data_IF_005515327351
#
_entry.id   IF_005515327351
#
_cell.length_a   1.000
_cell.length_b   1.000
_cell.length_c   1.000
_cell.angle_alpha   90.00
_cell.angle_beta   90.00
_cell.angle_gamma   90.00
#
_symmetry.space_group_name_H-M   'P 1'
#
loop_
_entity.id
_entity.type
_entity.pdbx_description
1 polymer ?
#
# COMPACT_ATOMS: atom_id res chain seq x y z
N UNK A 1 -29.88 -30.45 -0.06
CA UNK A 1 -29.97 -30.43 0.77
C UNK A 1 -30.73 -29.00 1.14
N UNK A 2 -31.21 -28.12 0.71
CA UNK A 2 -32.03 -27.05 0.95
C UNK A 2 -33.84 -27.92 0.69
N UNK A 3 -34.04 -28.14 -0.24
CA UNK A 3 -35.49 -28.68 -0.26
C UNK A 3 -36.14 -29.68 1.27
N UNK A 4 -35.06 -30.79 1.50
CA UNK A 4 -35.33 -31.41 2.60
C UNK A 4 -35.85 -30.39 3.75
N UNK A 5 -35.01 -29.41 4.09
CA UNK A 5 -35.08 -28.21 5.61
C UNK A 5 -36.31 -27.36 5.18
N UNK A 6 -36.70 -27.16 4.15
CA UNK A 6 -38.22 -26.55 3.65
C UNK A 6 -39.82 -27.54 3.77
N UNK A 7 -39.19 -28.85 4.00
CA UNK A 7 -40.47 -29.75 4.18
C UNK A 7 -40.21 -29.60 5.46
N UNK A 8 -39.03 -30.00 6.20
CA UNK A 8 -39.01 -29.88 8.03
C UNK A 8 -39.63 -28.39 8.19
N UNK A 9 -39.43 -27.80 7.51
CA UNK A 9 -39.82 -25.90 8.50
C UNK A 9 -40.90 -26.25 8.13
N UNK A 10 -41.73 -26.65 6.96
CA UNK A 10 -43.41 -26.65 6.50
C UNK A 10 -44.34 -28.22 7.87
N UNK A 11 -43.43 -29.04 8.08
CA UNK A 11 -44.09 -29.79 8.78
C UNK A 11 -44.21 -29.14 10.26
N UNK A 12 -43.27 -28.50 10.73
CA UNK A 12 -43.17 -27.79 12.44
C UNK A 12 -44.44 -26.99 12.02
N UNK A 13 -44.24 -25.92 10.93
CA UNK A 13 -45.15 -24.93 10.75
C UNK A 13 -47.11 -25.42 10.87
N UNK A 14 -47.29 -26.91 10.17
CA UNK A 14 -48.35 -27.36 10.17
C UNK A 14 -48.78 -28.18 11.54
N UNK A 15 -47.82 -28.57 12.49
CA UNK A 15 -47.71 -29.22 13.68
C UNK A 15 -47.92 -28.33 14.68
N UNK A 16 -47.52 -27.10 14.54
CA UNK A 16 -47.64 -25.80 15.62
C UNK A 16 -49.24 -25.56 15.42
N UNK A 17 -49.86 -25.14 14.23
CA UNK A 17 -50.98 -24.53 13.69
C UNK A 17 -52.11 -25.26 14.60
N UNK A 18 -51.95 -26.64 14.39
CA UNK A 18 -52.60 -27.66 15.24
C UNK A 18 -52.78 -27.68 16.31
N UNK A 19 -51.89 -26.87 16.72
CA UNK A 19 -51.35 -26.39 18.38
C UNK A 19 -50.71 -27.90 19.11
N UNK A 20 -50.37 -29.12 18.36
CA UNK A 20 -49.40 -29.73 18.61
C UNK A 20 -48.64 -29.38 19.58
N UNK A 21 -48.12 -30.13 20.54
CA UNK A 21 -47.15 -28.85 21.86
C UNK A 21 -45.73 -29.38 21.33
N UNK A 22 -44.71 -28.35 21.46
CA UNK A 22 -43.63 -28.52 20.47
C UNK A 22 -42.80 -29.80 21.06
N UNK A 23 -42.93 -30.45 22.65
CA UNK A 23 -42.24 -31.20 23.05
C UNK A 23 -42.78 -32.66 21.99
N UNK A 24 -43.62 -33.30 21.70
CA UNK A 24 -44.28 -33.78 21.04
C UNK A 24 -44.23 -33.65 19.69
N UNK A 25 -43.54 -32.46 18.74
CA UNK A 25 -43.08 -32.36 17.34
C UNK A 25 -41.25 -32.74 17.71
N UNK A 26 -40.81 -32.56 18.63
CA UNK A 26 -39.25 -32.87 18.90
C UNK A 26 -39.13 -34.12 18.48
N UNK A 27 -40.17 -35.15 19.30
CA UNK A 27 -39.87 -36.46 19.40
C UNK A 27 -40.26 -37.01 18.02
N UNK A 28 -41.20 -36.56 17.87
CA UNK A 28 -42.11 -37.14 16.52
C UNK A 28 -40.67 -37.10 15.23
N UNK A 29 -40.01 -36.03 15.26
CA UNK A 29 -38.92 -35.71 14.46
C UNK A 29 -37.55 -36.92 15.20
N UNK A 30 -36.88 -36.63 16.19
CA UNK A 30 -36.34 -37.51 16.61
C UNK A 30 -36.56 -39.22 16.11
N UNK A 31 -37.99 -39.22 16.31
CA UNK A 31 -38.36 -41.06 15.79
C UNK A 31 -37.86 -40.90 14.43
N UNK A 32 -38.34 -40.41 13.63
CA UNK A 32 -38.40 -40.15 12.41
C UNK A 32 -36.98 -40.14 11.52
N UNK A 33 -36.12 -39.67 12.40
CA UNK A 33 -34.66 -39.97 12.33
C UNK A 33 -33.78 -38.82 11.86
N UNK A 34 -34.91 -37.43 12.39
CA UNK A 34 -34.20 -36.15 11.98
C UNK A 34 -33.41 -35.97 12.68
N UNK A 35 -32.04 -35.51 12.25
CA UNK A 35 -30.81 -34.98 13.25
C UNK A 35 -30.64 -33.99 14.32
N UNK A 36 -30.76 -34.05 15.72
CA UNK A 36 -30.80 -32.72 16.68
C UNK A 36 -30.45 -31.66 16.49
N UNK A 37 -29.70 -31.05 15.46
CA UNK A 37 -29.26 -29.69 14.66
C UNK A 37 -30.47 -28.90 13.87
N UNK A 38 -31.03 -30.08 13.34
CA UNK A 38 -31.87 -30.23 11.98
C UNK A 38 -33.70 -29.98 12.85
N UNK A 39 -33.47 -30.27 14.07
CA UNK A 39 -34.79 -30.86 14.85
C UNK A 39 -34.81 -29.08 15.66
N UNK A 40 -33.84 -28.56 16.04
CA UNK A 40 -33.38 -27.79 16.90
C UNK A 40 -33.21 -26.63 16.21
N UNK A 41 -32.90 -26.25 14.76
CA UNK A 41 -32.71 -25.22 13.63
C UNK A 41 -34.32 -25.42 13.32
N UNK A 42 -35.34 -25.86 13.12
CA UNK A 42 -36.63 -25.71 12.69
C UNK A 42 -37.76 -25.44 14.04
N UNK A 43 -37.48 -26.15 15.24
CA UNK A 43 -38.43 -25.47 16.08
C UNK A 43 -37.72 -24.17 16.38
N UNK A 44 -36.64 -23.62 16.47
CA UNK A 44 -36.12 -22.17 16.98
C UNK A 44 -36.52 -21.29 15.52
N UNK A 45 -37.14 -21.51 14.57
CA UNK A 45 -37.71 -20.84 13.45
C UNK A 45 -39.04 -20.05 13.49
N UNK A 46 -39.51 -20.50 14.47
CA UNK A 46 -40.74 -19.66 15.02
C UNK A 46 -41.03 -19.49 16.70
N UNK A 47 -41.26 -18.74 16.57
CA UNK A 47 -41.69 -17.32 18.26
C UNK A 47 -42.31 -18.29 18.80
N UNK A 48 -41.81 -18.08 20.34
CA UNK A 48 -42.84 -18.79 21.14
C UNK A 48 -43.90 -16.92 21.98
N UNK A 49 -44.47 -17.15 21.21
CA UNK A 49 -45.59 -16.13 21.37
C UNK A 49 -47.07 -16.69 21.28
N UNK A 50 -47.70 -15.77 22.37
CA UNK A 50 -49.27 -16.52 22.03
C UNK A 50 -49.92 -15.47 20.87
N UNK A 51 -50.17 -16.40 19.69
CA UNK A 51 -50.80 -15.84 18.63
C UNK A 51 -51.60 -17.24 17.83
N UNK A 52 -52.74 -16.90 16.90
CA UNK A 52 -53.00 -17.55 16.34
C UNK A 52 -52.58 -18.66 15.71
N UNK A 53 -51.48 -18.28 14.89
CA UNK A 53 -50.80 -19.01 13.91
C UNK A 53 -49.19 -18.99 14.49
N UNK A 54 -48.39 -20.05 14.23
CA UNK A 54 -47.09 -20.05 14.56
C UNK A 54 -46.45 -18.64 13.86
N UNK A 55 -45.63 -17.70 14.60
CA UNK A 55 -45.07 -16.76 14.44
C UNK A 55 -43.93 -17.09 13.60
N UNK A 56 -42.89 -16.89 12.24
CA UNK A 56 -41.82 -16.99 12.04
C UNK A 56 -40.51 -16.22 12.61
N UNK A 57 -39.73 -17.04 13.30
CA UNK A 57 -38.73 -16.02 13.77
C UNK A 57 -37.60 -15.23 11.97
N UNK A 58 -37.29 -14.04 12.35
CA UNK A 58 -36.29 -13.61 11.65
C UNK A 58 -35.25 -14.59 11.04
N UNK A 59 -35.29 -14.84 9.84
CA UNK A 59 -33.99 -15.48 9.42
C UNK A 59 -32.52 -14.51 9.29
N UNK A 60 -31.16 -14.27 9.38
CA UNK A 60 -30.49 -14.09 9.26
C UNK A 60 -29.67 -14.66 7.74
N UNK A 61 -30.30 -13.60 6.52
CA UNK A 61 -29.69 -13.56 5.60
C UNK A 61 -28.12 -13.53 5.33
N UNK A 62 -27.49 -14.11 4.68
CA UNK A 62 -26.22 -14.01 4.05
C UNK A 62 -26.15 -12.97 2.75
N UNK A 63 -26.26 -11.90 2.83
CA UNK A 63 -26.04 -11.29 1.78
C UNK A 63 -24.79 -10.35 1.37
N UNK A 64 -24.95 -11.43 -0.36
CA UNK A 64 -23.87 -11.15 -0.94
C UNK A 64 -23.12 -9.38 -1.40
N UNK A 65 -24.00 -8.83 -1.38
CA UNK A 65 -23.88 -7.23 -1.15
C UNK A 65 -23.40 -6.62 0.37
N UNK A 66 -23.92 -7.21 1.62
CA UNK A 66 -23.30 -7.25 2.89
C UNK A 66 -21.92 -7.25 2.85
N UNK A 67 -21.64 -8.80 2.51
CA UNK A 67 -20.30 -9.35 2.14
C UNK A 67 -18.77 -8.34 1.32
N UNK A 68 -20.16 -7.77 0.35
CA UNK A 68 -19.09 -7.42 -0.54
C UNK A 68 -18.89 -5.69 0.13
N UNK A 69 -19.56 -4.76 0.48
CA UNK A 69 -19.07 -3.99 1.49
C UNK A 69 -18.48 -4.40 2.31
N UNK A 70 -18.15 -5.27 3.19
CA UNK A 70 -17.05 -5.51 4.34
C UNK A 70 -16.02 -5.72 3.65
N UNK A 71 -15.72 -6.69 2.61
CA UNK A 71 -14.56 -6.92 1.65
C UNK A 71 -14.13 -5.76 0.75
N UNK A 72 -14.78 -4.97 1.08
CA UNK A 72 -14.32 -3.28 0.58
C UNK A 72 -13.38 -2.69 1.81
N UNK A 73 -14.29 -2.66 2.56
CA UNK A 73 -13.83 -1.80 4.29
C UNK A 73 -12.65 -2.31 4.29
N UNK A 74 -12.33 -3.44 4.65
CA UNK A 74 -11.63 -4.49 5.19
C UNK A 74 -10.20 -4.48 4.44
N UNK A 75 -10.58 -4.88 2.84
CA UNK A 75 -9.05 -4.33 2.00
C UNK A 75 -8.84 -3.11 1.95
N UNK A 76 -9.42 -1.71 1.91
CA UNK A 76 -9.54 -0.54 2.12
C UNK A 76 -8.17 0.07 3.35
N UNK A 77 -9.01 -0.75 4.58
CA UNK A 77 -8.50 -0.34 5.82
C UNK A 77 -6.97 -1.18 5.74
N UNK A 78 -6.89 -2.70 4.93
CA UNK A 78 -5.51 -3.14 5.30
C UNK A 78 -4.41 -2.54 4.04
N UNK A 79 -5.05 -1.70 3.47
CA UNK A 79 -4.47 -1.10 2.20
C UNK A 79 -3.59 0.57 3.15
N UNK A 80 -4.79 0.49 3.49
CA UNK A 80 -4.37 2.12 4.05
C UNK A 80 -3.52 1.97 5.37
N UNK A 81 -3.51 0.84 5.92
CA UNK A 81 -2.77 0.45 7.48
C UNK A 81 -1.26 -0.38 7.01
N UNK A 82 -1.13 -0.91 5.92
CA UNK A 82 0.18 -1.53 5.13
C UNK A 82 0.90 -0.22 4.89
N UNK A 83 0.45 0.76 3.90
CA UNK A 83 0.92 1.90 3.45
C UNK A 83 1.02 2.66 4.43
N UNK A 84 1.04 3.02 5.47
CA UNK A 84 1.18 3.92 6.56
C UNK A 84 2.38 3.38 7.21
N UNK A 85 2.34 1.80 7.71
CA UNK A 85 2.72 1.95 8.30
C UNK A 85 4.52 1.50 7.18
N UNK A 86 4.50 1.32 6.01
CA UNK A 86 5.68 1.55 5.02
C UNK A 86 6.10 2.68 5.36
N UNK A 87 5.41 3.87 5.00
CA UNK A 87 6.08 5.09 5.04
C UNK A 87 6.26 5.82 6.39
N UNK A 88 5.98 5.22 7.55
CA UNK A 88 6.76 5.05 8.90
C UNK A 88 7.72 4.47 8.93
N UNK A 89 8.22 3.48 8.59
CA UNK A 89 9.52 2.42 8.37
C UNK A 89 10.35 2.96 7.50
N UNK A 90 9.95 3.96 5.98
CA UNK A 90 10.97 4.24 5.25
C UNK A 90 11.16 5.52 5.88
N UNK A 91 10.75 6.46 6.86
CA UNK A 91 10.90 7.50 7.22
C UNK A 91 11.82 7.08 9.00
N UNK A 92 11.70 5.32 9.56
CA UNK A 92 12.38 5.67 10.58
C UNK A 92 14.27 5.13 9.71
N UNK A 93 13.70 4.50 8.53
CA UNK A 93 15.29 4.33 8.12
C UNK A 93 16.00 5.30 7.28
N UNK A 94 15.26 6.48 7.00
CA UNK A 94 16.11 7.75 6.88
C UNK A 94 16.77 8.24 8.10
N UNK A 95 15.64 8.55 8.93
CA UNK A 95 15.72 9.16 9.95
C UNK A 95 17.58 8.66 10.82
N UNK A 96 17.04 7.41 11.18
CA UNK A 96 18.39 6.68 11.42
C UNK A 96 19.18 5.96 10.26
N UNK A 97 19.48 6.85 9.03
CA UNK A 97 20.43 6.16 8.17
C UNK A 97 21.63 6.63 8.73
N UNK A 98 22.72 5.66 8.61
CA UNK A 98 24.11 6.13 8.37
C UNK A 98 24.77 5.78 7.57
N UNK A 99 25.34 6.83 6.87
CA UNK A 99 26.07 7.24 5.49
C UNK A 99 27.52 6.35 5.71
N UNK A 100 27.88 5.98 6.66
CA UNK A 100 29.29 5.48 6.86
C UNK A 100 28.91 3.89 6.66
N UNK A 101 27.88 3.38 7.03
CA UNK A 101 27.79 1.82 6.49
C UNK A 101 27.62 1.65 5.69
N UNK A 102 26.88 2.16 4.62
CA UNK A 102 26.42 1.57 3.05
C UNK A 102 25.83 2.68 2.54
N UNK A 103 26.48 3.53 1.66
CA UNK A 103 26.52 4.24 0.66
C UNK A 103 25.20 4.24 -0.20
N UNK A 104 23.84 4.46 0.15
CA UNK A 104 22.74 4.15 -0.52
C UNK A 104 22.42 5.82 -1.21
N UNK A 105 22.28 6.14 -2.15
CA UNK A 105 21.73 6.89 -2.84
C UNK A 105 20.50 7.67 -2.63
N UNK A 106 19.87 8.90 -2.01
CA UNK A 106 18.67 9.21 -1.65
C UNK A 106 17.26 8.53 -2.76
N UNK A 107 17.73 8.40 -4.00
CA UNK A 107 17.03 7.96 -5.18
C UNK A 107 15.88 6.73 -4.93
N UNK A 108 16.85 5.78 -3.98
CA UNK A 108 16.37 4.85 -3.60
C UNK A 108 15.19 4.33 -2.78
N UNK A 109 15.13 5.36 -1.96
CA UNK A 109 14.01 5.41 -1.28
C UNK A 109 12.42 5.56 -2.00
N UNK A 110 12.88 6.45 -3.49
CA UNK A 110 11.96 7.34 -3.90
C UNK A 110 10.47 6.60 -4.57
N UNK A 111 11.19 5.06 -5.35
CA UNK A 111 9.98 4.29 -5.92
C UNK A 111 8.62 4.42 -5.09
N UNK A 112 9.34 3.52 -3.51
CA UNK A 112 8.50 2.54 -2.39
C UNK A 112 7.68 3.98 -2.10
N UNK A 113 8.37 4.72 -1.33
CA UNK A 113 7.61 6.27 -1.00
C UNK A 113 6.40 6.53 -2.00
N UNK A 114 6.47 6.42 -3.13
CA UNK A 114 5.37 6.87 -4.05
C UNK A 114 4.36 6.12 -3.77
N UNK A 115 4.84 4.88 -4.46
CA UNK A 115 3.57 3.72 -4.27
C UNK A 115 3.05 4.10 -3.22
N UNK A 116 3.52 4.28 -2.03
CA UNK A 116 2.79 3.94 -0.68
C UNK A 116 1.90 5.08 -0.61
N UNK A 117 2.18 6.16 -0.77
CA UNK A 117 1.37 7.78 -0.60
C UNK A 117 0.25 7.20 -1.89
N UNK A 118 0.41 6.97 -2.64
CA UNK A 118 -0.41 7.01 -4.08
C UNK A 118 -1.47 5.89 -3.04
N UNK A 119 -1.26 5.20 -2.70
CA UNK A 119 -1.95 3.81 -1.84
C UNK A 119 -2.85 4.72 -1.05
N UNK A 120 -2.40 5.53 0.13
CA UNK A 120 -2.73 6.07 1.44
C UNK A 120 -3.85 6.85 0.70
N UNK A 121 -3.70 7.58 -0.71
CA UNK A 121 -4.72 8.35 -1.25
C UNK A 121 -5.71 8.11 -1.88
N UNK A 122 -5.87 7.15 -1.96
CA UNK A 122 -7.04 6.53 -3.14
C UNK A 122 -7.75 5.41 -1.64
N UNK A 123 -6.86 4.99 -0.99
CA UNK A 123 -7.63 4.08 -0.28
C UNK A 123 -7.97 4.21 1.34
N UNK A 124 -7.61 5.83 1.54
CA UNK A 124 -7.69 6.16 3.08
C UNK A 124 -9.32 6.74 2.61
N UNK A 125 -9.79 7.55 1.05
CA UNK A 125 -10.75 8.10 1.13
C UNK A 125 -12.25 6.78 0.95
N UNK A 126 -11.59 5.77 0.40
CA UNK A 126 -12.50 4.61 -0.09
C UNK A 126 -12.46 3.96 1.28
N UNK A 127 -12.03 3.60 2.32
CA UNK A 127 -12.23 3.26 3.57
C UNK A 127 -13.27 4.27 4.20
N UNK A 128 -13.15 4.84 4.30
CA UNK A 128 -13.98 6.28 4.84
C UNK A 128 -15.31 6.84 4.30
N UNK A 129 -15.39 6.54 2.85
CA UNK A 129 -16.70 6.09 2.33
C UNK A 129 -16.89 4.96 2.50
N UNK A 130 -16.32 3.61 2.72
CA UNK A 130 -16.90 2.45 3.29
C UNK A 130 -17.27 2.27 3.97
N UNK A 131 -16.77 2.69 5.42
CA UNK A 131 -17.42 2.82 6.69
C UNK A 131 -18.47 3.89 6.79
N UNK A 132 -18.51 4.63 6.33
CA UNK A 132 -20.21 6.03 5.90
C UNK A 132 -21.41 4.73 5.73
N UNK A 133 -20.74 4.41 4.51
CA UNK A 133 -21.65 3.24 4.04
C UNK A 133 -22.57 2.35 4.91
N UNK A 134 -21.64 1.68 5.38
CA UNK A 134 -21.67 0.41 6.52
C UNK A 134 -22.50 1.22 7.71
N UNK A 135 -22.19 1.93 7.90
CA UNK A 135 -22.80 2.71 8.89
C UNK A 135 -24.12 3.35 8.96
N UNK A 136 -24.66 3.60 7.63
CA UNK A 136 -25.52 4.26 7.51
C UNK A 136 -26.78 3.48 6.84
N UNK A 137 -26.18 1.84 6.65
CA UNK A 137 -26.84 0.96 6.33
C UNK A 137 -27.32 0.11 7.61
N UNK A 138 -26.55 0.00 8.52
CA UNK A 138 -26.58 -0.23 9.96
C UNK A 138 -27.87 0.35 10.63
N UNK A 139 -28.30 2.04 10.61
CA UNK A 139 -29.05 2.77 10.56
C UNK A 139 -30.49 2.46 10.37
N UNK A 140 -30.67 2.03 8.79
CA UNK A 140 -32.04 1.44 8.23
C UNK A 140 -32.41 0.26 8.67
N UNK A 141 -31.67 -0.38 8.74
CA UNK A 141 -32.07 -1.93 9.32
C UNK A 141 -31.24 -2.52 10.28
N UNK A 142 -32.04 -2.06 11.80
CA UNK A 142 -31.60 -3.01 12.70
C UNK A 142 -31.37 -4.63 12.72
N UNK A 143 -32.00 -5.01 11.55
CA UNK A 143 -32.07 -6.75 12.04
C UNK A 143 -30.39 -7.32 10.97
N UNK A 144 -29.97 -6.45 10.23
CA UNK A 144 -28.31 -6.60 9.91
C UNK A 144 -27.26 -6.85 11.16
N UNK A 145 -27.58 -6.39 12.53
CA UNK A 145 -26.61 -5.58 12.97
C UNK A 145 -26.37 -7.15 13.68
N UNK A 146 -26.49 -8.45 13.62
CA UNK A 146 -26.32 -9.51 13.59
C UNK A 146 -26.05 -10.84 12.70
N UNK A 147 -25.30 -9.65 11.53
CA UNK A 147 -25.02 -10.46 10.52
C UNK A 147 -23.29 -11.22 10.57
N UNK A 148 -23.40 -12.55 10.58
CA UNK A 148 -22.56 -13.48 10.33
C UNK A 148 -21.20 -13.36 10.02
N UNK A 149 -21.11 -12.10 8.93
CA UNK A 149 -20.30 -11.68 7.84
C UNK A 149 -19.48 -10.77 8.37
N UNK A 150 -20.05 -10.16 9.69
CA UNK A 150 -19.45 -8.90 9.69
C UNK A 150 -18.67 -9.34 11.16
N UNK A 151 -18.78 -10.14 11.94
CA UNK A 151 -18.02 -11.28 13.09
C UNK A 151 -16.91 -11.97 12.28
N UNK A 152 -17.25 -12.34 11.10
CA UNK A 152 -16.20 -13.14 10.93
C UNK A 152 -14.63 -12.58 10.02
N UNK A 153 -15.64 -11.20 9.25
CA UNK A 153 -14.32 -10.57 9.07
C UNK A 153 -13.71 -9.79 10.24
N UNK A 154 -14.35 -8.78 11.24
CA UNK A 154 -13.90 -8.71 12.29
C UNK A 154 -13.01 -9.85 13.14
N UNK A 155 -13.15 -10.96 13.39
CA UNK A 155 -12.80 -11.98 14.24
C UNK A 155 -11.12 -12.25 13.05
N UNK A 156 -11.63 -12.52 12.07
CA UNK A 156 -10.40 -12.30 10.71
C UNK A 156 -9.13 -11.24 11.09
N UNK A 157 -9.60 -9.76 10.98
CA UNK A 157 -9.03 -8.92 11.34
C UNK A 157 -8.18 -8.83 12.46
N UNK A 158 -8.75 -9.67 13.98
CA UNK A 158 -8.14 -9.58 15.10
C UNK A 158 -6.85 -10.54 15.07
N UNK A 159 -7.32 -12.11 14.15
CA UNK A 159 -6.31 -12.53 13.99
C UNK A 159 -4.75 -12.40 13.51
N UNK A 160 -5.29 -11.50 12.44
CA UNK A 160 -4.42 -10.55 11.77
C UNK A 160 -3.46 -10.16 12.35
N UNK A 161 -3.92 -9.21 12.79
CA UNK A 161 -3.76 -7.98 13.80
C UNK A 161 -2.88 -8.48 15.09
N UNK A 162 -3.86 -9.79 15.72
CA UNK A 162 -2.40 -10.24 16.68
C UNK A 162 -1.32 -11.03 16.23
N UNK A 163 -1.93 -11.77 15.00
CA UNK A 163 -0.32 -12.59 13.95
C UNK A 163 0.55 -11.93 13.75
N UNK A 164 0.64 -10.36 13.62
CA UNK A 164 1.55 -9.51 13.01
C UNK A 164 2.08 -8.82 14.53
N UNK A 165 1.47 -8.68 15.49
CA UNK A 165 2.07 -8.20 16.99
C UNK A 165 3.18 -9.45 17.57
N UNK A 166 2.66 -10.81 17.21
CA UNK A 166 3.75 -11.76 17.43
C UNK A 166 5.03 -11.57 16.59
N UNK A 167 4.59 -11.71 15.24
CA UNK A 167 5.74 -11.58 14.52
C UNK A 167 6.92 -10.68 14.74
N UNK A 168 6.04 -9.72 15.21
CA UNK A 168 6.57 -8.47 15.57
C UNK A 168 7.57 -8.27 16.89
N UNK A 169 7.18 -9.30 17.66
CA UNK A 169 7.62 -9.55 18.92
C UNK A 169 9.04 -10.55 18.23
N UNK A 170 8.71 -12.05 18.20
CA UNK A 170 9.35 -12.50 17.30
C UNK A 170 10.95 -11.89 16.93
N UNK A 171 10.51 -10.91 15.90
CA UNK A 171 11.76 -10.47 15.18
C UNK A 171 12.65 -9.61 16.33
N UNK A 172 12.23 -8.95 17.33
CA UNK A 172 12.46 -8.02 18.09
C UNK A 172 13.35 -8.66 18.94
N UNK A 173 13.10 -10.27 19.45
CA UNK A 173 13.82 -10.97 20.33
C UNK A 173 15.26 -11.59 19.37
N UNK A 174 14.63 -11.75 18.27
CA UNK A 174 16.02 -12.64 17.34
C UNK A 174 16.60 -11.61 17.10
N UNK A 175 16.75 -10.03 17.18
CA UNK A 175 17.62 -8.92 16.62
C UNK A 175 18.42 -8.37 17.90
N UNK A 176 17.84 -8.80 19.14
CA UNK A 176 18.18 -8.54 20.47
C UNK A 176 19.13 -9.53 20.80
N UNK A 177 18.92 -10.74 20.46
CA UNK A 177 19.47 -11.96 20.54
C UNK A 177 20.72 -11.68 19.59
N UNK A 178 20.82 -11.31 18.48
CA UNK A 178 22.05 -10.88 17.46
C UNK A 178 23.03 -9.86 17.78
N UNK A 179 23.02 -9.13 18.72
CA UNK A 179 23.47 -7.87 19.28
C UNK A 179 23.56 -6.57 18.83
N UNK A 180 22.33 -6.46 17.77
CA UNK A 180 22.34 -5.11 16.65
C UNK A 180 22.40 -4.19 17.39
N UNK A 181 22.33 -2.81 16.64
CA UNK A 181 21.55 -1.85 16.98
C UNK A 181 20.31 -1.60 17.24
N UNK A 182 19.48 -1.08 17.86
CA UNK A 182 18.30 -1.56 18.43
C UNK A 182 17.06 -0.15 17.79
N UNK A 183 17.80 1.19 17.98
CA UNK A 183 16.69 2.01 17.73
C UNK A 183 15.89 1.77 16.32
N UNK A 184 16.88 1.78 15.45
CA UNK A 184 15.56 1.61 14.45
C UNK A 184 14.51 0.66 14.11
N UNK A 185 15.24 -0.34 14.61
CA UNK A 185 14.00 -1.41 14.77
C UNK A 185 13.02 -1.81 15.86
N UNK A 186 13.24 -1.27 16.99
CA UNK A 186 12.22 -0.78 18.12
C UNK A 186 11.05 0.51 17.78
N UNK A 187 11.82 1.56 17.03
CA UNK A 187 10.76 1.81 16.30
C UNK A 187 9.86 2.37 15.41
N UNK A 188 10.18 1.07 14.20
CA UNK A 188 9.67 0.28 13.03
C UNK A 188 8.44 -0.45 14.23
N UNK A 189 8.63 -1.49 15.36
CA UNK A 189 7.81 -2.48 16.01
C UNK A 189 6.75 -1.46 17.02
N UNK A 190 7.11 -0.81 17.60
CA UNK A 190 6.21 0.92 17.86
C UNK A 190 5.93 0.92 17.07
N UNK A 191 5.66 1.58 15.82
CA UNK A 191 4.93 2.30 14.48
C UNK A 191 3.95 0.73 14.46
N UNK A 192 4.01 -0.33 14.48
CA UNK A 192 3.48 -1.47 14.33
C UNK A 192 2.39 -1.79 15.50
N UNK A 193 2.87 -1.92 16.14
CA UNK A 193 2.25 -2.24 17.55
C UNK A 193 0.97 -0.83 17.83
N UNK A 194 1.53 0.29 17.74
CA UNK A 194 0.65 1.49 17.90
C UNK A 194 -0.76 1.27 16.59
N UNK A 195 -0.17 0.59 15.15
CA UNK A 195 -1.21 0.90 14.48
C UNK A 195 -2.26 -0.61 14.96
N UNK A 196 -1.41 -1.69 15.11
CA UNK A 196 -2.29 -2.45 15.32
C UNK A 196 -3.04 -2.52 16.22
N UNK A 197 -2.65 -1.71 17.29
CA UNK A 197 -3.52 -1.76 18.65
C UNK A 197 -4.82 -1.05 18.59
N UNK A 198 -4.55 0.27 17.92
CA UNK A 198 -5.46 1.33 16.95
C UNK A 198 -6.59 0.08 16.29
N UNK A 199 -5.91 -0.25 15.04
CA UNK A 199 -7.23 -1.36 14.50
C UNK A 199 -7.51 -2.42 15.44
N UNK A 200 -7.30 -3.19 16.64
CA UNK A 200 -7.74 -3.86 17.21
C UNK A 200 -8.70 -3.20 18.40
N UNK A 201 -8.15 -2.19 18.67
CA UNK A 201 -9.33 -1.33 20.20
C UNK A 201 -10.02 -0.90 19.53
N UNK A 202 -10.08 -0.37 17.99
CA UNK A 202 -11.62 0.40 17.11
C UNK A 202 -12.29 -1.00 16.79
N UNK A 203 -11.95 -2.13 16.54
CA UNK A 203 -12.91 -3.42 16.55
C UNK A 203 -13.30 -3.96 17.79
N UNK A 204 -12.65 -4.13 18.81
CA UNK A 204 -12.69 -4.88 20.30
C UNK A 204 -14.27 -3.79 20.53
N UNK A 205 -13.92 -2.34 20.48
CA UNK A 205 -14.94 -1.24 20.42
C UNK A 205 -16.34 -1.52 19.96
N UNK A 206 -16.42 -1.72 18.84
CA UNK A 206 -17.28 -2.04 17.59
C UNK A 206 -18.33 -3.25 18.60
N UNK A 207 -17.47 -4.09 18.53
CA UNK A 207 -18.21 -5.83 19.39
C UNK A 207 -18.54 -5.20 19.78
N UNK A 208 -18.21 -4.35 21.54
CA UNK A 208 -18.85 -4.38 22.45
C UNK A 208 -20.05 -3.58 23.09
N UNK A 209 -20.10 -1.53 21.97
CA UNK A 209 -20.83 -1.15 22.02
C UNK A 209 -22.39 -1.65 20.78
N UNK A 210 -22.28 -2.92 20.40
CA UNK A 210 -23.25 -3.31 19.53
C UNK A 210 -24.01 -4.02 21.03
N UNK A 211 -23.73 -4.69 21.61
CA UNK A 211 -24.10 -5.43 22.72
C UNK A 211 -25.02 -4.25 23.54
N UNK A 212 -24.53 -2.92 23.57
CA UNK A 212 -25.37 -1.59 24.61
C UNK A 212 -26.10 -0.58 23.72
N UNK A 213 -26.51 -0.55 22.39
CA UNK A 213 -27.19 -0.20 21.93
C UNK A 213 -26.63 1.38 21.13
N UNK A 214 -25.68 1.66 21.88
CA UNK A 214 -25.50 3.23 21.68
C UNK A 214 -24.64 3.53 20.41
N UNK A 215 -25.25 4.78 19.47
CA UNK A 215 -24.06 5.17 18.15
C UNK A 215 -23.03 4.20 17.49
N UNK A 216 -22.87 5.16 16.57
CA UNK A 216 -22.38 4.79 15.07
C UNK A 216 -20.32 5.05 15.74
N UNK A 217 -19.70 4.59 14.75
CA UNK A 217 -18.14 4.88 14.64
C UNK A 217 -17.57 5.91 15.67
N UNK A 218 -16.59 5.70 16.20
CA UNK A 218 -16.31 6.90 17.08
C UNK A 218 -15.73 7.81 16.57
N UNK A 219 -16.07 8.92 16.26
CA UNK A 219 -15.28 9.48 15.82
C UNK A 219 -13.70 9.99 15.84
N UNK A 220 -13.21 9.88 17.03
CA UNK A 220 -12.15 9.99 17.60
C UNK A 220 -11.18 8.78 16.98
N UNK A 221 -11.31 7.38 16.67
CA UNK A 221 -10.59 6.80 16.05
C UNK A 221 -10.65 7.05 14.18
N UNK A 222 -11.72 7.42 13.66
CA UNK A 222 -11.91 7.83 12.04
C UNK A 222 -10.60 9.20 12.03
N UNK A 223 -10.79 10.16 13.69
CA UNK A 223 -9.94 11.29 13.29
C UNK A 223 -8.29 11.05 13.73
N UNK A 224 -8.04 9.82 14.46
CA UNK A 224 -6.83 9.53 14.72
C UNK A 224 -6.34 8.75 13.60
N UNK A 225 -6.92 8.12 12.55
CA UNK A 225 -6.68 7.20 10.96
C UNK A 225 -6.36 8.05 9.98
N UNK A 226 -7.13 9.50 10.17
CA UNK A 226 -6.63 10.69 9.26
C UNK A 226 -5.64 11.50 10.05
N UNK A 227 -5.50 11.64 11.11
CA UNK A 227 -3.87 12.45 11.47
C UNK A 227 -3.03 11.29 11.11
N UNK A 228 -2.74 10.35 11.46
CA UNK A 228 -1.95 9.07 11.09
C UNK A 228 -1.45 9.12 9.39
N UNK A 229 -3.18 8.86 8.86
CA UNK A 229 -2.73 9.04 7.37
C UNK A 229 -2.20 10.24 6.71
N UNK A 230 -2.35 11.70 6.86
CA UNK A 230 -1.62 12.66 6.91
C UNK A 230 -0.39 12.81 7.19
N UNK A 231 -0.23 12.37 8.34
CA UNK A 231 1.33 12.61 8.92
C UNK A 231 2.01 11.74 8.18
N UNK A 232 1.75 10.76 7.52
CA UNK A 232 2.53 9.49 6.88
C UNK A 232 2.83 10.16 5.52
N UNK A 233 1.90 10.48 4.97
CA UNK A 233 1.67 11.47 3.71
C UNK A 233 2.72 12.36 3.56
N UNK A 234 2.39 13.68 4.15
CA UNK A 234 3.25 14.46 4.69
C UNK A 234 4.99 14.33 4.72
N UNK A 235 4.79 12.84 5.80
CA UNK A 235 6.16 12.66 5.97
C UNK A 235 7.00 12.09 4.55
N UNK A 236 6.05 11.23 3.84
CA UNK A 236 6.56 10.72 2.19
C UNK A 236 7.13 12.12 1.64
N UNK A 237 6.28 13.23 1.53
CA UNK A 237 6.23 14.20 0.74
C UNK A 237 7.45 14.80 0.78
N UNK A 238 7.76 14.84 2.05
CA UNK A 238 9.14 15.65 2.48
C UNK A 238 10.38 14.98 2.57
N UNK A 239 9.90 14.05 2.34
CA UNK A 239 11.40 12.96 2.49
C UNK A 239 11.32 12.60 0.37
N UNK A 240 10.52 12.33 -0.21
CA UNK A 240 11.24 12.43 -1.55
C UNK A 240 10.69 14.17 -2.30
N UNK A 241 11.02 15.50 -1.71
CA UNK A 241 10.98 16.85 -2.08
C UNK A 241 9.96 16.74 -3.14
N UNK A 242 9.22 17.91 -3.34
CA UNK A 242 8.13 18.27 -4.56
C UNK A 242 8.58 17.26 -5.95
N UNK A 243 7.36 17.01 -6.46
CA UNK A 243 7.44 16.58 -7.56
C UNK A 243 7.89 16.45 -8.72
N UNK A 244 8.17 17.93 -9.01
CA UNK A 244 8.74 19.01 -10.16
C UNK A 244 10.34 19.06 -9.61
N UNK A 245 11.00 18.72 -8.64
CA UNK A 245 12.19 18.46 -8.58
C UNK A 245 12.77 17.09 -8.74
N UNK A 246 11.79 15.95 -8.39
CA UNK A 246 11.97 14.83 -8.69
C UNK A 246 12.21 14.62 -10.61
N UNK A 247 11.58 15.26 -11.24
CA UNK A 247 10.96 15.14 -12.39
C UNK A 247 12.18 15.97 -13.19
N UNK A 248 12.51 17.40 -12.71
CA UNK A 248 13.98 17.79 -13.42
C UNK A 248 15.28 16.99 -13.20
N UNK A 249 15.33 16.11 -11.86
CA UNK A 249 16.11 15.16 -11.39
C UNK A 249 16.37 14.01 -12.28
N UNK A 250 15.55 13.55 -12.87
CA UNK A 250 15.40 12.72 -14.06
C UNK A 250 16.06 13.27 -15.22
N UNK A 251 15.24 14.28 -15.51
CA UNK A 251 15.95 15.11 -16.86
C UNK A 251 17.75 15.05 -16.99
N UNK A 252 18.14 15.16 -15.80
CA UNK A 252 19.28 15.65 -15.39
C UNK A 252 20.11 15.15 -15.64
N UNK A 253 19.57 13.34 -14.85
CA UNK A 253 20.05 11.74 -15.23
C UNK A 253 20.03 11.69 -16.40
N UNK A 254 19.23 11.84 -17.38
CA UNK A 254 19.06 11.43 -18.98
C UNK A 254 20.12 12.08 -19.50
N UNK A 255 19.80 13.50 -18.98
CA UNK A 255 21.43 14.56 -20.04
C UNK A 255 22.85 13.60 -19.53
N UNK A 256 23.24 13.25 -18.57
CA UNK A 256 24.19 13.07 -17.79
C UNK A 256 24.37 11.34 -19.00
N UNK A 257 23.32 11.01 -18.97
CA UNK A 257 23.80 9.80 -19.91
C UNK A 257 23.86 10.42 -21.48
N UNK A 258 23.01 10.81 -21.57
CA UNK A 258 22.90 11.66 -23.30
C UNK A 258 24.60 12.05 -23.60
N UNK A 259 25.19 12.57 -22.29
CA UNK A 259 26.64 13.12 -22.63
C UNK A 259 27.98 11.89 -22.64
N UNK A 260 27.53 10.57 -21.79
CA UNK A 260 28.47 9.58 -21.40
C UNK A 260 28.37 8.86 -22.80
N UNK A 261 27.24 8.92 -23.52
CA UNK A 261 26.56 8.16 -25.00
C UNK A 261 27.06 8.98 -26.54
N UNK A 262 27.80 10.59 -25.94
CA UNK A 262 28.07 11.27 -26.99
C UNK A 262 29.84 11.19 -26.51
N UNK A 263 30.19 11.40 -25.32
CA UNK A 263 31.35 11.31 -24.94
C UNK A 263 32.40 9.69 -25.58
N UNK A 264 31.47 8.11 -25.37
CA UNK A 264 31.64 7.47 -26.29
C UNK A 264 31.80 7.59 -27.85
N UNK A 265 30.71 8.20 -28.45
CA UNK A 265 31.00 8.10 -29.75
C UNK A 265 31.72 8.86 -30.07
N UNK A 266 32.42 10.25 -29.51
CA UNK A 266 33.36 11.11 -29.82
C UNK A 266 34.82 9.80 -29.87
N UNK A 267 35.00 9.35 -28.87
CA UNK A 267 36.06 7.94 -28.72
C UNK A 267 36.09 7.53 -29.65
N UNK A 268 34.53 6.34 -30.78
CA UNK A 268 35.13 5.32 -31.30
C UNK A 268 35.39 5.77 -32.89
N UNK A 269 35.01 7.18 -33.17
CA UNK A 269 35.11 8.60 -34.12
C UNK A 269 36.56 8.63 -33.91
N UNK A 270 36.90 9.07 -33.00
CA UNK A 270 38.42 8.97 -32.90
C UNK A 270 39.15 7.98 -33.22
N UNK A 271 39.28 6.59 -32.96
CA UNK A 271 39.45 5.79 -32.95
C UNK A 271 39.78 5.08 -34.48
N UNK A 272 38.45 5.44 -35.43
CA UNK A 272 38.27 5.04 -36.63
C UNK A 272 39.20 6.44 -37.63
N UNK A 273 38.95 7.40 -37.14
CA UNK A 273 39.74 8.49 -38.16
C UNK A 273 41.18 9.28 -37.47
N UNK A 274 41.54 9.22 -36.40
CA UNK A 274 42.49 9.52 -35.26
C UNK A 274 42.64 10.84 -35.40
N UNK A 275 41.10 11.68 -35.67
CA UNK A 275 40.71 13.22 -35.76
C UNK A 275 39.41 13.23 -34.81
N UNK A 276 39.26 14.11 -34.37
CA UNK A 276 38.16 14.66 -33.64
C UNK A 276 37.03 15.14 -34.84
N UNK A 277 35.91 14.79 -34.12
CA UNK A 277 34.65 15.19 -35.09
C UNK A 277 34.26 17.18 -35.30
N UNK A 278 34.40 17.35 -36.26
CA UNK A 278 33.88 18.55 -36.30
C UNK A 278 32.67 19.28 -35.80
N UNK A 279 31.81 18.72 -35.41
CA UNK A 279 30.15 18.56 -35.20
C UNK A 279 29.82 17.21 -34.79
N UNK A 280 28.88 17.28 -33.96
CA UNK A 280 27.96 16.38 -33.60
C UNK A 280 27.20 15.53 -34.57
N UNK A 281 26.79 16.41 -35.68
CA UNK A 281 26.37 15.64 -36.85
C UNK A 281 27.19 14.42 -37.30
N UNK A 282 28.52 14.67 -37.11
CA UNK A 282 28.88 13.80 -37.96
C UNK A 282 29.07 12.47 -37.20
N UNK A 283 29.12 12.14 -36.05
CA UNK A 283 28.84 11.06 -35.22
C UNK A 283 27.69 10.16 -35.56
N UNK A 284 26.73 11.25 -35.84
CA UNK A 284 25.32 10.23 -36.15
C UNK A 284 25.46 9.87 -37.75
N UNK A 285 26.39 10.20 -38.81
CA UNK A 285 26.55 9.48 -40.16
C UNK A 285 27.84 8.52 -39.99
N UNK A 286 28.70 8.55 -38.56
CA UNK A 286 29.81 7.59 -38.86
C UNK A 286 29.43 6.59 -37.86
N UNK A 287 28.39 6.71 -37.08
CA UNK A 287 28.06 5.77 -36.01
C UNK A 287 27.48 4.58 -36.29
N UNK A 288 27.00 2.99 -36.36
CA UNK A 288 25.83 2.30 -36.91
C UNK A 288 24.72 2.35 -35.33
N UNK A 289 25.19 3.12 -34.27
CA UNK A 289 24.24 3.16 -33.49
C UNK A 289 23.81 4.87 -32.93
N UNK A 290 22.59 5.01 -33.04
CA UNK A 290 22.01 6.44 -32.98
C UNK A 290 22.55 6.80 -31.74
N UNK A 291 23.07 7.92 -31.62
CA UNK A 291 23.45 8.83 -30.86
C UNK A 291 22.81 10.32 -30.69
N UNK A 292 22.09 10.32 -28.70
CA UNK A 292 21.17 11.53 -28.46
C UNK A 292 22.54 13.11 -28.73
N UNK A 293 21.16 13.60 -30.28
CA UNK A 293 22.16 14.98 -30.15
C UNK A 293 21.36 15.38 -29.44
N UNK A 294 20.02 15.86 -29.00
CA UNK A 294 19.63 17.22 -28.72
C UNK A 294 18.58 16.63 -27.07
N UNK A 295 18.86 17.91 -26.15
CA UNK A 295 18.91 17.80 -24.92
C UNK A 295 17.24 17.70 -24.53
N UNK A 296 17.14 16.33 -23.91
CA UNK A 296 15.25 15.75 -23.86
C UNK A 296 14.20 16.45 -23.33
N UNK A 297 14.68 17.56 -23.18
CA UNK A 297 13.68 18.60 -22.51
C UNK A 297 13.77 20.10 -23.57
N UNK A 298 14.74 20.45 -24.21
CA UNK A 298 14.46 21.65 -24.64
C UNK A 298 14.33 21.43 -25.67
N UNK A 299 14.96 19.81 -26.74
CA UNK A 299 14.80 19.76 -28.56
C UNK A 299 15.65 20.77 -28.71
N UNK A 300 17.14 21.32 -27.82
CA UNK A 300 18.07 22.06 -28.57
C UNK A 300 19.68 20.84 -28.32
N UNK A 301 20.50 20.91 -29.81
CA UNK A 301 21.26 20.07 -29.86
C UNK A 301 22.13 20.50 -28.70
N UNK A 302 22.98 19.23 -28.12
CA UNK A 302 23.92 19.78 -27.04
C UNK A 302 25.23 20.42 -27.68
N UNK A 303 25.90 21.40 -26.97
CA UNK A 303 27.03 21.66 -26.65
C UNK A 303 28.37 21.15 -26.85
N UNK A 304 28.71 21.29 -28.35
CA UNK A 304 30.56 20.26 -28.51
C UNK A 304 31.27 21.62 -28.76
N UNK A 305 32.44 21.46 -28.63
CA UNK A 305 33.74 22.12 -28.78
C UNK A 305 35.34 21.32 -28.98
N UNK A 306 35.40 21.10 -30.44
CA UNK A 306 36.45 20.11 -30.22
C UNK A 306 37.58 21.22 -29.56
N UNK A 307 38.56 20.85 -29.04
CA UNK A 307 39.79 21.22 -28.53
C UNK A 307 41.01 20.91 -29.44
N UNK A 308 42.51 21.16 -28.68
CA UNK A 308 43.65 20.79 -29.38
C UNK A 308 44.20 19.43 -28.54
N UNK A 309 44.78 18.67 -28.94
CA UNK A 309 45.72 18.05 -28.07
C UNK A 309 44.44 16.51 -28.09
N UNK A 310 43.42 16.44 -28.51
CA UNK A 310 42.49 15.07 -28.38
C UNK A 310 41.70 16.05 -27.45
N UNK A 311 41.71 16.79 -26.60
CA UNK A 311 40.63 17.54 -25.49
C UNK A 311 39.31 18.22 -26.64
N UNK A 312 37.83 17.55 -26.14
CA UNK A 312 36.63 18.07 -26.61
C UNK A 312 36.08 18.76 -24.83
N UNK A 313 34.98 19.38 -25.51
CA UNK A 313 33.86 19.93 -24.74
C UNK A 313 32.59 19.68 -24.84
N UNK A 314 31.71 19.10 -23.64
CA UNK A 314 30.55 19.08 -23.83
C UNK A 314 30.02 19.55 -22.53
N UNK A 315 29.07 20.40 -22.86
CA UNK A 315 28.14 20.98 -22.24
C UNK A 315 26.78 20.81 -21.75
N UNK A 316 25.88 20.81 -21.52
CA UNK A 316 24.25 20.47 -20.84
C UNK A 316 23.92 21.74 -19.90
N UNK A 317 22.73 21.93 -19.87
CA UNK A 317 22.08 23.15 -18.77
C UNK A 317 21.29 22.23 -18.13
N UNK A 318 22.08 22.16 -16.53
CA UNK A 318 21.06 21.42 -15.70
C UNK A 318 20.53 22.05 -14.65
N UNK A 319 19.32 21.60 -14.48
CA UNK A 319 18.12 22.07 -13.34
C UNK A 319 18.41 21.98 -12.28
N UNK A 320 19.32 20.80 -11.54
CA UNK A 320 19.06 20.74 -10.58
C UNK A 320 21.27 20.10 -9.81
N UNK A 321 21.86 20.57 -8.52
CA UNK A 321 23.47 19.60 -8.58
C UNK A 321 23.03 18.54 -8.61
N UNK A 322 23.81 17.54 -9.06
CA UNK A 322 24.64 16.37 -9.07
C UNK A 322 23.52 15.68 -7.29
N UNK A 323 23.10 14.85 -7.67
CA UNK A 323 22.39 14.12 -6.25
C UNK A 323 23.67 13.28 -6.25
N UNK A 324 23.38 12.86 -4.69
CA UNK A 324 24.73 12.22 -4.04
C UNK A 324 24.80 10.87 -4.53
N UNK A 325 24.12 10.12 -5.30
CA UNK A 325 24.39 9.14 -6.10
C UNK A 325 25.23 8.66 -7.31
N UNK A 326 25.59 10.12 -7.56
CA UNK A 326 27.35 9.71 -8.52
C UNK A 326 28.57 10.05 -7.82
N UNK A 327 29.24 9.00 -7.97
CA UNK A 327 30.79 8.91 -6.98
C UNK A 327 31.01 10.65 -6.57
N UNK A 328 31.67 10.76 -5.75
CA UNK A 328 32.07 13.02 -5.51
C UNK A 328 33.25 12.73 -6.58
N UNK A 329 34.00 11.68 -6.85
CA UNK A 329 35.18 11.90 -8.17
C UNK A 329 34.74 11.88 -9.48
N UNK A 330 33.43 11.62 -9.29
CA UNK A 330 32.82 11.36 -10.77
C UNK A 330 32.93 12.63 -11.60
N UNK A 331 33.80 12.19 -12.80
CA UNK A 331 33.95 13.44 -13.77
C UNK A 331 32.45 14.20 -14.33
N UNK A 332 31.47 13.35 -14.04
CA UNK A 332 29.86 14.01 -14.55
C UNK A 332 29.48 14.47 -13.14
N UNK A 333 29.86 15.04 -12.39
CA UNK A 333 29.62 15.35 -10.96
C UNK A 333 29.29 17.00 -11.31
N UNK A 334 28.73 17.62 -10.90
CA UNK A 334 27.84 18.71 -11.87
C UNK A 334 26.79 19.68 -10.77
N UNK A 335 27.21 21.04 -10.97
CA UNK A 335 25.96 22.34 -9.94
C UNK A 335 25.13 22.71 -11.44
N UNK A 336 23.64 23.19 -10.60
CA UNK A 336 22.77 23.85 -11.59
C UNK A 336 23.43 24.60 -12.36
N UNK A 337 22.95 24.79 -13.38
CA UNK A 337 22.88 25.53 -14.43
C UNK A 337 23.78 25.13 -15.74
N UNK A 338 24.07 25.97 -16.43
CA UNK A 338 25.10 25.55 -17.67
C UNK A 338 26.48 24.48 -17.03
N UNK A 339 26.82 23.64 -17.30
CA UNK A 339 27.69 23.01 -16.54
C UNK A 339 28.64 22.52 -18.39
N UNK A 340 29.81 22.60 -18.58
CA UNK A 340 30.58 21.77 -19.33
C UNK A 340 31.93 20.82 -18.79
N UNK A 341 31.66 19.74 -19.86
CA UNK A 341 32.99 18.91 -19.13
C UNK A 341 34.12 19.03 -20.05
N UNK A 342 35.29 18.99 -19.31
CA UNK A 342 36.46 18.86 -20.67
C UNK A 342 36.93 17.11 -20.51
N UNK A 343 37.00 16.70 -21.56
CA UNK A 343 37.20 15.62 -21.87
C UNK A 343 38.41 15.22 -22.81
N UNK A 344 39.49 13.77 -22.82
CA UNK A 344 40.22 13.45 -23.90
C UNK A 344 40.12 12.37 -24.54
N UNK A 345 39.62 12.87 -25.80
CA UNK A 345 39.30 11.33 -26.52
C UNK A 345 40.60 10.01 -26.74
N UNK A 346 39.68 9.24 -26.19
CA UNK A 346 40.52 7.90 -26.17
C UNK A 346 41.12 7.10 -24.67
N UNK A 347 40.82 8.66 -23.54
CA UNK A 347 40.83 8.13 -22.37
C UNK A 347 39.96 7.16 -21.64
N UNK A 348 40.64 6.20 -21.21
CA UNK A 348 39.79 4.81 -20.72
C UNK A 348 39.50 4.96 -19.26
N UNK A 349 39.90 5.88 -18.34
CA UNK A 349 39.67 6.17 -16.97
C UNK A 349 38.08 6.84 -16.76
N UNK A 350 37.68 7.43 -17.97
CA UNK A 350 36.35 8.11 -17.60
C UNK A 350 34.93 7.21 -18.16
N UNK A 351 34.84 5.91 -18.05
CA UNK A 351 34.00 4.68 -17.75
C UNK A 351 33.32 5.16 -16.68
#
# INVERSE_FOLDING_TARGET
>A
MAARTDELTRFVREALQRGIPRPDVEQALHEAGWQPEQVNKAMASFAEVEFPVPVPRPVPHVSAVEAFRYLVLFTALGITAFSVVGLFFTLVDYLFYDPAAVPVSPDTWVPGVLWAVARVIIAFPVFLIASWLVARSLDQDPAGRGSAIRRWFTYLAMFVAVAVIIGDFVTLVAYVLAGGTTARFLLKVLVVAVVAGLILGYYLWDIRDTERGRRPVPALFLGVAALASVAAVGAGLWLMGPPSEQASRRIDDRRVEDLRSLAAGVDRFYEQNAELPESLGELSAALPTPVPLDDPSTRAPYRYSPGTDRTFELCADFAQPSGEGLPPDSIWTHAAGTQCFTLTAGDKERR
#
